data_IF_262446747850
#
_entry.id   IF_262446747850
#
_cell.length_a   1.000
_cell.length_b   1.000
_cell.length_c   1.000
_cell.angle_alpha   90.00
_cell.angle_beta   90.00
_cell.angle_gamma   90.00
#
_symmetry.space_group_name_H-M   'P 1'
#
loop_
_entity.id
_entity.type
_entity.pdbx_description
1 polymer ?
#
# COMPACT_ATOMS: atom_id res chain seq x y z
N UNK A 1 12.89 -0.49 6.25
CA UNK A 1 11.74 -1.12 6.61
C UNK A 1 11.18 -0.31 7.71
N UNK A 2 10.08 -0.19 7.65
CA UNK A 2 9.11 0.40 9.25
C UNK A 2 8.58 -0.41 10.10
N UNK A 3 8.76 -0.66 10.99
CA UNK A 3 7.78 -1.48 12.03
C UNK A 3 7.45 -0.96 13.43
N UNK A 4 5.81 -1.64 13.05
CA UNK A 4 4.89 -0.48 13.88
C UNK A 4 4.86 -1.91 15.29
N UNK A 5 4.76 -1.06 16.67
CA UNK A 5 4.56 -2.13 17.66
C UNK A 5 3.87 -2.97 17.67
N UNK A 6 3.22 -3.87 18.58
CA UNK A 6 2.49 -4.80 18.48
C UNK A 6 1.23 -4.37 18.97
N UNK A 7 1.10 -3.60 19.58
CA UNK A 7 -0.39 -2.87 20.22
C UNK A 7 -1.02 -1.66 18.73
N UNK A 8 -0.28 -1.82 17.82
CA UNK A 8 -0.86 -0.80 16.87
C UNK A 8 -2.13 -1.05 16.37
N UNK A 9 -2.68 -0.03 16.07
CA UNK A 9 -4.09 -0.12 15.83
C UNK A 9 -4.39 -0.20 14.46
N UNK A 10 -5.96 -0.09 14.14
CA UNK A 10 -6.18 0.44 12.64
C UNK A 10 -6.12 1.93 12.46
N UNK A 11 -6.05 2.64 13.14
CA UNK A 11 -5.90 3.85 12.26
C UNK A 11 -4.27 3.73 12.01
N UNK A 12 -3.22 3.46 13.30
CA UNK A 12 -2.02 3.52 12.84
C UNK A 12 -1.70 2.71 11.81
N UNK A 13 -2.25 1.80 11.30
CA UNK A 13 -2.11 0.92 9.92
C UNK A 13 -2.41 1.88 8.80
N UNK A 14 -3.45 2.20 8.87
CA UNK A 14 -3.73 3.50 8.17
C UNK A 14 -2.54 4.79 7.92
N UNK A 15 -2.57 4.81 8.83
CA UNK A 15 -1.39 6.12 9.07
C UNK A 15 -0.33 5.50 8.48
N UNK A 16 0.07 4.34 8.19
CA UNK A 16 1.27 3.42 7.73
C UNK A 16 0.80 3.71 6.32
N UNK A 17 0.13 3.33 5.97
CA UNK A 17 -0.21 3.34 4.49
C UNK A 17 -0.61 4.40 3.85
N UNK A 18 -0.89 5.98 4.71
CA UNK A 18 -1.30 7.13 4.25
C UNK A 18 0.51 7.57 3.91
N UNK A 19 1.64 7.34 4.75
CA UNK A 19 3.00 7.99 5.12
C UNK A 19 4.03 7.08 3.84
N UNK A 20 2.95 5.46 3.69
CA UNK A 20 3.79 5.10 2.04
C UNK A 20 3.01 5.49 0.89
N UNK A 21 2.01 6.28 1.24
CA UNK A 21 1.07 7.22 -0.06
C UNK A 21 1.95 8.26 -0.30
N UNK A 22 2.28 8.71 0.29
CA UNK A 22 3.16 10.16 0.36
C UNK A 22 4.38 9.93 -0.41
N UNK A 23 5.45 8.72 -0.16
CA UNK A 23 6.31 8.74 -0.63
C UNK A 23 5.90 7.91 -2.47
N UNK A 24 4.79 7.60 -2.49
CA UNK A 24 4.16 7.59 -3.72
C UNK A 24 4.21 8.62 -4.72
N UNK A 25 3.29 9.27 -3.82
CA UNK A 25 3.21 10.52 -4.71
C UNK A 25 4.09 11.56 -4.87
N UNK A 26 5.73 11.65 -4.13
CA UNK A 26 6.52 12.30 -3.97
C UNK A 26 7.54 11.80 -5.63
N UNK A 27 6.81 10.13 -5.65
CA UNK A 27 7.85 9.95 -6.65
C UNK A 27 8.78 9.01 -6.38
N UNK A 28 9.06 8.98 -5.14
CA UNK A 28 10.37 8.73 -4.43
C UNK A 28 9.94 6.47 -4.12
N UNK A 29 9.72 5.88 -4.89
CA UNK A 29 9.81 4.56 -5.17
C UNK A 29 10.88 3.76 -4.33
N UNK A 30 12.02 4.09 -4.49
CA UNK A 30 12.85 3.98 -3.52
C UNK A 30 12.81 3.70 -2.16
N UNK A 31 12.57 4.83 -1.57
CA UNK A 31 12.28 4.88 -0.44
C UNK A 31 10.91 4.19 -0.25
N UNK A 32 9.61 4.08 -0.74
CA UNK A 32 8.62 3.63 -0.73
C UNK A 32 8.70 1.82 -0.96
N UNK A 33 9.60 1.71 -1.44
CA UNK A 33 9.90 0.33 -1.63
C UNK A 33 10.91 -0.28 -0.19
N UNK A 34 11.87 0.53 -0.17
CA UNK A 34 12.62 0.48 1.44
C UNK A 34 11.15 0.35 2.78
N UNK A 35 10.43 1.09 2.36
CA UNK A 35 9.14 1.35 4.01
C UNK A 35 8.36 0.19 3.95
N UNK A 36 8.57 -0.98 3.15
CA UNK A 36 7.72 -2.03 3.60
C UNK A 36 8.18 -3.27 3.24
N UNK A 37 8.10 -4.38 4.02
CA UNK A 37 8.82 -5.87 3.60
C UNK A 37 8.06 -5.92 2.08
N UNK A 38 8.01 -7.20 1.25
CA UNK A 38 7.56 -7.04 -0.20
C UNK A 38 7.00 -8.96 -0.38
N UNK A 39 5.90 -9.25 -0.91
CA UNK A 39 5.65 -10.82 -0.91
C UNK A 39 6.87 -11.41 -2.26
N UNK A 40 7.57 -11.67 -1.53
CA UNK A 40 8.69 -12.27 -2.65
C UNK A 40 8.79 -12.92 -4.10
N UNK A 41 7.16 -13.70 -3.65
CA UNK A 41 6.78 -14.38 -5.61
C UNK A 41 6.13 -13.12 -6.25
N UNK A 42 6.24 -11.66 -5.90
CA UNK A 42 5.71 -10.40 -6.56
C UNK A 42 6.92 -10.20 -7.23
N UNK A 43 8.02 -10.24 -7.14
CA UNK A 43 9.13 -9.63 -7.56
C UNK A 43 9.57 -7.53 -7.81
N UNK A 44 8.89 -7.51 -6.52
CA UNK A 44 8.55 -6.16 -6.25
C UNK A 44 10.15 -5.42 -6.56
N UNK A 45 9.93 -4.24 -7.08
CA UNK A 45 11.34 -3.34 -6.73
C UNK A 45 10.77 -1.83 -7.03
N UNK A 46 11.82 -1.10 -6.86
CA UNK A 46 11.34 0.49 -7.25
C UNK A 46 10.78 0.65 -8.53
N UNK A 47 11.38 0.14 -9.44
CA UNK A 47 10.96 0.25 -11.33
C UNK A 47 9.42 0.11 -11.49
N UNK A 48 9.86 -1.57 -10.42
CA UNK A 48 8.13 -1.93 -11.08
C UNK A 48 6.84 -1.62 -9.90
N UNK A 49 6.66 -0.80 -9.33
CA UNK A 49 5.95 -0.19 -8.42
C UNK A 49 5.57 1.04 -8.71
N UNK A 50 6.71 1.80 -9.68
CA UNK A 50 6.10 2.85 -9.98
C UNK A 50 5.84 3.17 -11.89
N UNK A 51 6.26 1.63 -12.39
CA UNK A 51 5.78 1.37 -13.40
C UNK A 51 4.21 0.78 -13.31
N UNK A 52 3.62 -0.02 -12.04
CA UNK A 52 2.39 0.16 -11.99
C UNK A 52 1.38 0.97 -11.91
N UNK A 53 1.84 2.23 -11.57
CA UNK A 53 0.88 3.19 -11.14
C UNK A 53 1.17 3.88 -12.78
N UNK A 54 2.53 4.12 -13.32
CA UNK A 54 2.07 4.84 -15.16
C UNK A 54 1.48 4.28 -15.88
N UNK A 55 1.63 2.55 -15.86
CA UNK A 55 0.28 1.54 -16.52
C UNK A 55 -0.82 1.33 -16.27
N UNK A 56 -1.25 2.22 -15.27
CA UNK A 56 -2.98 2.50 -14.91
C UNK A 56 -3.44 2.87 -15.91
N UNK A 57 -4.94 2.54 -16.22
CA UNK A 57 -5.84 3.26 -17.38
C UNK A 57 -4.76 3.63 -18.54
N UNK A 58 -4.92 4.52 -19.21
CA UNK A 58 -4.60 4.82 -20.28
C UNK A 58 -2.88 5.21 -20.70
N UNK A 59 -2.65 4.36 -19.26
CA UNK A 59 -0.78 4.49 -19.56
C UNK A 59 -0.18 5.93 -19.83
N UNK A 60 -0.46 6.66 -19.01
CA UNK A 60 0.24 8.43 -18.97
C UNK A 60 1.08 7.96 -18.15
N UNK A 61 2.25 8.48 -18.82
CA UNK A 61 3.76 8.30 -18.37
C UNK A 61 3.47 10.05 -17.37
N UNK A 62 2.73 10.66 -16.88
CA UNK A 62 2.92 11.65 -16.32
C UNK A 62 1.94 11.13 -14.90
N UNK A 63 1.07 10.52 -15.36
CA UNK A 63 0.27 10.21 -14.05
C UNK A 63 0.71 9.71 -12.78
N UNK A 64 0.67 10.15 -11.47
CA UNK A 64 1.11 9.89 -10.39
C UNK A 64 0.40 8.84 -9.48
N UNK A 65 0.65 8.94 -8.23
CA UNK A 65 -0.41 8.74 -7.13
C UNK A 65 -0.49 10.24 -6.39
N UNK A 66 -1.21 10.24 -5.45
CA UNK A 66 -2.12 11.27 -4.38
C UNK A 66 -2.21 10.97 -3.64
N UNK A 67 -1.90 11.59 -2.49
CA UNK A 67 -2.14 11.40 -1.01
C UNK A 67 -3.98 11.37 -1.29
N UNK A 68 -4.51 12.46 -1.04
CA UNK A 68 -5.66 13.02 -1.30
C UNK A 68 -6.60 13.33 -2.62
N UNK A 69 -7.68 12.25 -3.20
CA UNK A 69 -8.10 12.66 -4.57
C UNK A 69 -9.74 12.65 -3.61
N UNK A 70 -10.22 13.92 -4.79
CA UNK A 70 -11.36 14.10 -4.95
C UNK A 70 -12.30 12.70 -5.86
N UNK A 71 -13.46 12.67 -4.67
CA UNK A 71 -14.51 11.38 -5.04
C UNK A 71 -15.25 11.87 -6.52
N UNK A 72 -14.89 10.51 -6.98
CA UNK A 72 -15.14 10.01 -8.34
C UNK A 72 -17.14 9.76 -8.06
N UNK A 73 -17.42 8.32 -9.10
CA UNK A 73 -18.27 7.75 -8.80
C UNK A 73 -17.96 6.78 -7.34
N UNK A 74 -16.71 6.91 -6.80
CA UNK A 74 -16.19 5.80 -5.82
C UNK A 74 -15.52 6.36 -4.75
N UNK A 75 -15.35 6.19 -3.56
CA UNK A 75 -14.88 6.91 -2.47
C UNK A 75 -13.47 5.71 -2.39
N UNK A 76 -12.60 6.60 -1.92
CA UNK A 76 -11.34 5.88 -1.59
C UNK A 76 -11.16 4.50 -0.39
N UNK A 77 -11.09 3.69 -0.56
CA UNK A 77 -11.08 2.56 0.63
C UNK A 77 -10.15 2.53 1.44
N UNK A 78 -9.74 2.94 2.76
CA UNK A 78 -9.02 2.67 3.51
C UNK A 78 -9.41 1.98 4.70
N UNK A 79 -9.21 0.58 4.83
CA UNK A 79 -9.46 -0.43 5.46
C UNK A 79 -8.72 -1.70 5.76
N UNK A 80 -8.57 -1.75 7.17
CA UNK A 80 -7.89 -2.77 8.00
C UNK A 80 -8.92 -4.20 8.00
N UNK A 81 -8.64 -5.08 7.70
CA UNK A 81 -9.04 -6.53 8.51
C UNK A 81 -8.43 -7.35 8.77
N UNK A 82 -8.74 -7.94 10.02
CA UNK A 82 -7.99 -8.74 11.06
C UNK A 82 -8.32 -10.17 11.01
N UNK A 83 -7.48 -11.01 11.91
CA UNK A 83 -7.94 -12.82 11.39
C UNK A 83 -6.84 -12.80 12.46
N UNK A 84 -7.26 -14.04 12.76
CA UNK A 84 -6.24 -15.55 13.60
C UNK A 84 -5.45 -15.71 12.64
N UNK A 85 -3.88 -15.35 13.26
CA UNK A 85 -2.71 -15.70 12.78
C UNK A 85 -3.00 -17.09 11.78
N UNK A 86 -2.80 -16.69 10.52
CA UNK A 86 -2.55 -18.05 9.71
C UNK A 86 -1.35 -18.70 9.60
N UNK A 87 -1.40 -19.99 8.81
CA UNK A 87 0.15 -20.55 8.91
C UNK A 87 1.42 -20.23 8.19
N UNK A 88 1.08 -18.97 8.00
CA UNK A 88 2.06 -17.76 7.46
C UNK A 88 2.62 -16.75 8.26
N UNK A 89 1.81 -16.37 9.34
CA UNK A 89 2.13 -15.21 10.28
C UNK A 89 1.48 -13.85 10.13
N UNK A 90 0.75 -14.49 9.12
CA UNK A 90 -0.34 -12.80 8.81
C UNK A 90 -1.49 -13.23 9.63
N UNK A 91 -1.63 -12.15 9.67
CA UNK A 91 -2.40 -11.51 11.31
C UNK A 91 -3.29 -10.21 10.49
N UNK A 92 -3.72 -10.30 9.58
CA UNK A 92 -4.89 -9.40 8.53
C UNK A 92 -3.80 -8.71 7.08
N UNK A 93 -4.88 -7.17 6.55
CA UNK A 93 -4.24 -7.14 5.47
C UNK A 93 -5.42 -5.54 6.00
N UNK A 94 -4.58 -4.57 4.93
CA UNK A 94 -4.63 -3.40 4.57
C UNK A 94 -4.79 -3.56 3.33
N UNK A 95 -6.22 -2.88 2.77
CA UNK A 95 -6.53 -2.65 1.35
C UNK A 95 -6.77 -0.97 1.16
N UNK A 96 -6.03 -0.24 0.45
CA UNK A 96 -5.69 0.57 0.31
C UNK A 96 -5.91 1.23 -1.22
N UNK A 97 -6.93 1.77 -1.42
CA UNK A 97 -7.16 2.50 -2.76
C UNK A 97 -5.96 3.89 -3.21
N UNK A 98 -5.41 3.53 -4.42
CA UNK A 98 -4.63 4.81 -4.75
C UNK A 98 -5.40 5.65 -5.47
N UNK A 99 -5.54 6.98 -4.66
CA UNK A 99 -5.94 7.98 -5.60
C UNK A 99 -4.60 8.44 -6.59
N UNK A 100 -5.10 8.89 -8.01
CA UNK A 100 -4.61 9.24 -9.15
C UNK A 100 -4.66 10.64 -9.58
N UNK A 101 -3.56 11.11 -9.72
CA UNK A 101 -3.49 12.45 -9.86
C UNK A 101 -4.77 13.30 -9.36
N UNK A 102 -5.26 13.36 -8.50
CA UNK A 102 -6.06 14.18 -7.51
C UNK A 102 -7.56 13.26 -7.67
N UNK A 103 -7.59 12.11 -8.10
CA UNK A 103 -9.08 11.74 -8.07
C UNK A 103 -8.84 9.88 -7.69
N UNK A 104 -10.14 9.79 -6.80
CA UNK A 104 -10.11 8.35 -6.29
C UNK A 104 -10.05 7.37 -7.29
N UNK A 105 -8.86 5.97 -7.53
CA UNK A 105 -9.40 5.44 -8.17
C UNK A 105 -9.54 3.65 -7.78
N UNK A 106 -9.58 2.61 -8.80
CA UNK A 106 -9.64 1.29 -8.84
C UNK A 106 -8.40 0.94 -8.34
N UNK A 107 -7.51 1.29 -8.58
CA UNK A 107 -6.14 1.18 -8.36
C UNK A 107 -5.87 0.58 -6.88
N UNK A 108 -6.12 -0.63 -6.44
CA UNK A 108 -5.76 -0.63 -4.65
C UNK A 108 -4.52 -1.45 -4.67
N UNK A 109 -3.61 -1.18 -3.74
CA UNK A 109 -2.29 -1.24 -2.97
C UNK A 109 -3.20 -2.66 -1.57
N UNK A 110 -2.44 -3.40 -1.79
CA UNK A 110 -2.22 -4.63 -0.45
C UNK A 110 -1.23 -4.54 -0.08
N UNK A 111 -1.48 -5.09 1.43
CA UNK A 111 -0.42 -5.06 2.53
C UNK A 111 -0.72 -6.19 3.33
N UNK A 112 -0.09 -7.20 3.78
CA UNK A 112 0.04 -8.14 4.55
C UNK A 112 0.31 -7.71 5.75
N UNK A 113 -0.32 -7.83 7.14
CA UNK A 113 0.27 -8.01 8.62
C UNK A 113 0.37 -9.05 9.24
N UNK A 114 1.99 -9.29 9.57
CA UNK A 114 2.85 -10.35 10.15
C UNK A 114 2.76 -9.59 11.59
N UNK A 115 2.38 -10.32 12.46
CA UNK A 115 3.28 -10.52 13.88
C UNK A 115 4.54 -11.00 14.03
N UNK A 116 5.78 -10.24 14.23
CA UNK A 116 7.28 -11.18 14.84
C UNK A 116 7.71 -10.42 16.14
N UNK A 117 8.99 -10.67 16.28
CA UNK A 117 9.02 -10.27 17.72
C UNK A 117 9.57 -8.88 18.15
N UNK A 118 9.56 -8.14 17.21
CA UNK A 118 9.51 -6.89 16.81
C UNK A 118 8.85 -6.19 16.88
N UNK A 119 7.44 -6.28 16.90
CA UNK A 119 5.75 -5.75 16.62
C UNK A 119 5.35 -6.09 15.53
N UNK A 120 4.67 -5.08 14.78
CA UNK A 120 3.84 -5.51 13.22
C UNK A 120 5.27 -5.44 12.04
N UNK A 121 4.60 -6.08 11.36
CA UNK A 121 6.12 -5.74 9.66
C UNK A 121 4.48 -6.02 8.69
N UNK A 122 4.47 -4.89 7.79
CA UNK A 122 3.46 -4.53 6.75
C UNK A 122 4.07 -4.66 5.44
N UNK A 123 3.93 -5.59 4.98
CA UNK A 123 4.26 -6.27 3.72
C UNK A 123 3.34 -5.99 2.69
N UNK A 124 3.91 -4.89 1.63
CA UNK A 124 3.25 -5.05 0.27
C UNK A 124 3.08 -6.61 -0.90
N UNK A 125 1.75 -6.25 -0.71
CA UNK A 125 1.61 -7.93 -1.25
C UNK A 125 1.38 -7.45 -2.99
N UNK A 126 0.37 -6.83 -2.95
CA UNK A 126 0.01 -6.41 -4.36
C UNK A 126 -0.45 -5.07 -4.97
N UNK A 127 -0.45 -4.44 -6.01
CA UNK A 127 -0.72 -3.32 -6.47
C UNK A 127 -1.34 -3.65 -7.97
N UNK A 128 -3.06 -3.30 -7.50
CA UNK A 128 -4.19 -4.25 -9.19
C UNK A 128 -5.29 -3.19 -9.07
N UNK A 129 -6.20 -3.51 -10.00
CA UNK A 129 -7.03 -2.52 -10.41
C UNK A 129 -7.88 -3.96 -9.28
N UNK A 130 -9.12 -3.62 -9.01
CA UNK A 130 -10.76 -3.71 -8.11
C UNK A 130 -11.76 -3.97 -8.81
#
# INVERSE_FOLDING_TARGET
>A
MAHLPASATDDDLIAFADEWARLMEAEDYVAAYEFTAHEPSMQWTPALIGQVVKSYGECNAGQKVTLNGEPTDISQRKEVTRWQENGRGCIGEIWYDLNIDGYVSDLTATFDIEEGPDGLTVRLNDIHVM
#
